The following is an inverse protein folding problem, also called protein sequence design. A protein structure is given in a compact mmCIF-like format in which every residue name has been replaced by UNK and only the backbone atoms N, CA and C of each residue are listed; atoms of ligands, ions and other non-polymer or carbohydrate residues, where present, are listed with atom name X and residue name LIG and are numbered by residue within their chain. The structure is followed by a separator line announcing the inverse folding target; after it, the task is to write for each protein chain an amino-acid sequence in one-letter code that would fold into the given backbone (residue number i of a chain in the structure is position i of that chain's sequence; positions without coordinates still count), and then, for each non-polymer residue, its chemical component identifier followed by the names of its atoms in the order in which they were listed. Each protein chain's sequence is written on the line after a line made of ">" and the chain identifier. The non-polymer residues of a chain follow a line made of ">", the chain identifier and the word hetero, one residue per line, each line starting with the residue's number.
data_IF_760114120501
#
_entry.id   IF_760114120501
#
_cell.length_a   1.000
_cell.length_b   1.000
_cell.length_c   1.000
_cell.angle_alpha   90.00
_cell.angle_beta   90.00
_cell.angle_gamma   90.00
#
_symmetry.space_group_name_H-M   'P 1'
#
loop_
_entity.id
_entity.type
_entity.pdbx_description
1 polymer ?
#
# COMPACT_ATOMS: atom_id res chain seq x y z
N UNK A 1 6.66 -2.05 13.63
CA UNK A 1 6.17 -3.07 12.94
C UNK A 1 4.43 -2.41 11.98
N UNK A 2 3.79 -2.36 10.92
CA UNK A 2 3.26 -1.93 10.41
C UNK A 2 2.48 -2.95 9.47
N UNK A 3 0.64 -3.15 10.31
CA UNK A 3 0.28 -4.10 8.94
C UNK A 3 -0.93 -3.37 9.17
N UNK A 4 -1.50 -2.83 7.75
CA UNK A 4 -2.67 -2.18 7.17
C UNK A 4 -3.31 -2.88 5.94
N UNK A 5 -4.65 -2.42 5.95
CA UNK A 5 -5.89 -3.42 4.79
C UNK A 5 -6.84 -2.49 4.41
N UNK A 6 -7.39 -3.03 3.33
CA UNK A 6 -8.70 -2.26 2.97
C UNK A 6 -9.43 -3.73 3.24
N UNK A 7 -10.75 -3.34 3.51
CA UNK A 7 -12.45 -3.96 3.70
C UNK A 7 -12.62 -4.52 1.90
N UNK A 8 -12.88 -5.70 2.30
CA UNK A 8 -13.75 -6.46 1.62
C UNK A 8 -14.41 -5.52 0.40
N UNK A 9 -14.67 -5.40 -1.01
CA UNK A 9 -15.15 -4.55 -1.74
C UNK A 9 -15.44 -3.14 -1.68
N UNK A 10 -13.79 -2.79 -1.48
CA UNK A 10 -13.07 -1.89 -1.28
C UNK A 10 -12.71 -1.69 -2.62
N UNK A 11 -12.87 -0.02 -3.29
CA UNK A 11 -12.96 0.36 -4.76
C UNK A 11 -11.58 1.70 -4.33
N UNK A 12 -10.41 1.10 -4.67
CA UNK A 12 -9.31 2.20 -4.31
C UNK A 12 -9.21 3.10 -5.57
N UNK A 13 -9.69 4.35 -6.07
CA UNK A 13 -9.10 5.20 -7.25
C UNK A 13 -7.86 5.85 -6.58
N UNK A 14 -6.59 5.16 -6.23
CA UNK A 14 -5.31 5.97 -6.00
C UNK A 14 -5.38 6.94 -6.71
N UNK A 15 -5.41 8.32 -6.79
CA UNK A 15 -4.92 9.10 -8.05
C UNK A 15 -4.01 10.36 -6.72
N UNK A 16 -2.84 9.90 -7.11
CA UNK A 16 -2.10 10.77 -6.88
C UNK A 16 -1.25 11.39 -5.69
N UNK A 17 -2.42 10.36 -4.29
CA UNK A 17 -1.94 10.86 -3.04
C UNK A 17 -1.60 8.85 -2.18
N UNK A 18 -1.43 8.23 -2.97
CA UNK A 18 -1.03 6.82 -2.35
C UNK A 18 -2.46 6.41 -2.06
N UNK A 19 -2.19 4.49 -1.78
CA UNK A 19 -3.49 3.87 -1.37
C UNK A 19 -3.98 4.41 0.59
N UNK A 20 -4.99 4.57 0.87
CA UNK A 20 -5.22 4.50 2.13
C UNK A 20 -6.18 3.82 2.51
N UNK A 21 -5.35 2.69 3.37
CA UNK A 21 -5.62 1.57 4.55
C UNK A 21 -6.34 1.93 5.29
N UNK A 22 -7.96 2.02 4.94
CA UNK A 22 -8.82 2.40 6.11
C UNK A 22 -8.42 1.34 7.47
N UNK A 23 -7.76 -0.19 7.44
CA UNK A 23 -8.13 -0.94 8.43
C UNK A 23 -6.87 -0.61 9.05
N UNK A 24 -6.30 -0.64 10.17
CA UNK A 24 -4.96 -0.71 10.59
C UNK A 24 -4.60 -1.88 11.85
N UNK A 25 -4.45 -3.36 11.28
CA UNK A 25 -3.99 -4.18 12.21
C UNK A 25 -3.06 -4.12 13.44
N UNK A 26 -1.69 -3.47 13.06
CA UNK A 26 -0.72 -2.82 13.85
C UNK A 26 0.00 -1.49 13.43
N UNK A 27 0.29 -0.94 13.98
CA UNK A 27 0.98 0.26 14.04
C UNK A 27 2.01 0.67 15.33
N UNK A 28 2.79 -0.28 15.39
CA UNK A 28 3.19 -0.26 17.02
C UNK A 28 4.08 1.26 17.28
N UNK A 29 4.99 1.61 16.36
CA UNK A 29 5.23 2.98 16.36
C UNK A 29 4.49 4.53 15.85
N UNK A 30 3.11 4.37 15.29
CA UNK A 30 2.20 5.37 14.73
C UNK A 30 3.15 6.00 13.89
N UNK A 31 3.58 5.38 12.89
CA UNK A 31 4.53 5.40 11.71
C UNK A 31 3.90 5.30 10.44
N UNK A 32 2.49 4.94 10.66
CA UNK A 32 1.86 4.41 9.56
C UNK A 32 0.77 6.02 9.53
N UNK A 33 1.01 7.42 8.75
CA UNK A 33 -0.05 8.29 8.66
C UNK A 33 -0.69 8.16 7.30
N UNK A 34 -2.57 7.86 7.12
CA UNK A 34 -2.80 8.40 6.05
C UNK A 34 -2.21 7.84 4.40
N UNK A 35 -2.02 6.57 4.45
CA UNK A 35 -1.46 5.93 3.75
C UNK A 35 -0.16 5.82 3.07
N UNK A 36 0.81 6.26 4.15
CA UNK A 36 2.09 6.53 4.60
C UNK A 36 3.16 6.15 5.31
N UNK A 37 4.04 5.34 5.14
CA UNK A 37 4.64 5.05 6.37
C UNK A 37 6.02 6.25 6.03
N UNK A 38 6.04 6.31 7.81
CA UNK A 38 7.64 7.50 8.26
C UNK A 38 8.47 6.86 8.56
N UNK A 39 9.53 6.36 8.42
CA UNK A 39 10.32 5.74 9.15
C UNK A 39 10.95 6.35 9.98
N UNK A 40 10.80 6.37 11.55
CA UNK A 40 11.32 7.11 12.50
C UNK A 40 12.88 7.11 12.75
N UNK A 41 13.35 6.20 11.96
CA UNK A 41 15.25 5.66 12.59
C UNK A 41 15.72 4.96 11.25
N UNK A 42 16.99 5.33 11.17
CA UNK A 42 17.67 4.24 10.00
C UNK A 42 18.17 3.13 9.99
N UNK A 43 17.42 2.67 9.01
CA UNK A 43 17.52 1.11 8.58
C UNK A 43 17.43 0.16 8.01
N UNK A 44 17.25 -0.89 7.52
CA UNK A 44 16.80 -1.67 6.31
C UNK A 44 15.55 -2.11 6.96
N UNK A 45 14.45 -1.94 5.74
CA UNK A 45 13.10 -2.01 5.88
C UNK A 45 12.60 -3.20 5.30
N UNK A 46 11.85 -4.17 5.29
CA UNK A 46 11.07 -5.10 4.56
C UNK A 46 9.51 -4.69 4.58
N UNK A 47 9.10 -4.97 3.00
CA UNK A 47 7.61 -4.48 3.00
C UNK A 47 7.29 -5.99 2.05
N UNK A 48 6.28 -6.34 2.45
CA UNK A 48 5.47 -7.52 1.85
C UNK A 48 3.90 -6.29 1.44
N UNK A 49 3.46 -6.76 0.14
CA UNK A 49 2.22 -6.55 -0.61
C UNK A 49 1.37 -7.48 -1.14
N UNK A 50 0.26 -8.10 -0.86
CA UNK A 50 -0.61 -8.39 -1.46
C UNK A 50 -1.78 -8.13 -1.93
N UNK A 51 -2.34 -7.80 -3.02
CA UNK A 51 -2.84 -7.62 -3.96
C UNK A 51 -4.24 -8.51 -4.42
N UNK A 52 -5.24 -8.41 -4.36
CA UNK A 52 -6.57 -9.01 -5.09
C UNK A 52 -7.29 -7.86 -5.61
N UNK A 53 -7.41 -8.96 -7.14
CA UNK A 53 -8.02 -7.41 -8.34
C UNK A 53 -9.32 -8.66 -8.04
N UNK A 54 -10.28 -7.59 -8.70
CA UNK A 54 -11.53 -8.17 -9.74
C UNK A 54 -12.11 -8.40 -10.89
N UNK A 55 -13.02 -7.28 -10.99
CA UNK A 55 -13.38 -7.61 -12.32
C UNK A 55 -12.39 -6.25 -13.58
N UNK A 56 -11.33 -5.96 -13.04
CA UNK A 56 -10.67 -4.75 -13.53
C UNK A 56 -8.98 -5.08 -12.95
N UNK A 57 -8.42 -4.84 -14.14
CA UNK A 57 -7.15 -5.02 -13.78
C UNK A 57 -6.12 -3.71 -12.93
N UNK A 58 -5.48 -3.94 -11.89
CA UNK A 58 -5.41 -3.26 -11.24
C UNK A 58 -3.77 -3.06 -11.20
N UNK A 59 -3.31 -1.84 -10.48
CA UNK A 59 -1.70 -1.40 -10.42
C UNK A 59 -1.46 -0.35 -9.30
N UNK A 60 -0.18 -1.20 -9.03
CA UNK A 60 0.10 -1.09 -7.28
C UNK A 60 1.36 -0.26 -7.68
N UNK A 61 1.31 0.57 -7.50
CA UNK A 61 3.20 1.43 -7.43
C UNK A 61 3.49 1.81 -5.83
N UNK A 62 4.83 0.82 -5.13
CA UNK A 62 5.24 1.13 -4.30
C UNK A 62 6.04 2.54 -4.32
N UNK A 63 6.41 3.67 -3.58
CA UNK A 63 6.91 4.54 -3.63
C UNK A 63 7.50 5.05 -2.38
N UNK A 64 8.88 5.61 -3.00
CA UNK A 64 9.89 6.42 -1.24
C UNK A 64 10.38 7.57 -1.66
N UNK A 65 9.75 8.93 -0.63
CA UNK A 65 10.24 10.33 -1.22
C UNK A 65 9.59 10.64 -2.66
N UNK A 66 8.26 10.06 -2.95
CA UNK A 66 8.05 10.46 -4.75
C UNK A 66 8.41 9.57 -5.88
N UNK A 67 9.97 8.83 -5.31
CA UNK A 67 10.94 7.81 -6.66
C UNK A 67 9.58 6.76 -6.33
N UNK A 68 9.53 6.05 -7.56
CA UNK A 68 8.92 4.49 -7.52
C UNK A 68 9.83 3.37 -7.61
N UNK A 69 9.94 2.58 -6.43
CA UNK A 69 10.65 1.42 -6.68
C UNK A 69 10.55 0.19 -7.51
N UNK A 70 9.14 -0.02 -6.74
CA UNK A 70 8.53 -1.26 -7.53
C UNK A 70 7.10 -0.64 -8.44
N UNK A 71 7.10 -1.61 -9.56
CA UNK A 71 5.30 -1.90 -9.73
C UNK A 71 5.34 -2.52 -10.10
N UNK A 72 3.68 -3.32 -9.93
CA UNK A 72 3.09 -4.64 -9.64
C UNK A 72 1.45 -4.35 -10.91
N UNK A 73 1.47 -4.89 -11.48
CA UNK A 73 0.51 -5.53 -12.24
C UNK A 73 -0.02 -6.71 -11.82
N UNK A 74 -1.72 -6.59 -11.40
CA UNK A 74 -2.39 -7.94 -11.56
C UNK A 74 -3.68 -7.75 -12.89
N UNK A 75 -3.09 -8.43 -13.91
CA UNK A 75 -4.13 -8.19 -14.82
C UNK A 75 -5.61 -9.50 -14.61
N UNK A 76 -6.52 -9.40 -15.27
CA UNK A 76 -7.64 -9.93 -15.67
C UNK A 76 -6.77 -10.89 -16.94
N UNK A 77 -6.77 -12.49 -16.41
CA UNK A 77 -6.53 -13.37 -17.74
C UNK A 77 -8.09 -13.55 -18.08
N UNK A 78 -8.51 -13.07 -19.31
CA UNK A 78 -9.71 -13.81 -19.73
C UNK A 78 -9.67 -15.00 -20.38
#
# INVERSE_FOLDING_TARGET
>A
AVTATLPLGSITVGVGNGVKYSEILENTQHEYLDGSFAASTSGVYSLSVSMMTGLLSCNLTLRTNGLILVWLCANKDY
#
